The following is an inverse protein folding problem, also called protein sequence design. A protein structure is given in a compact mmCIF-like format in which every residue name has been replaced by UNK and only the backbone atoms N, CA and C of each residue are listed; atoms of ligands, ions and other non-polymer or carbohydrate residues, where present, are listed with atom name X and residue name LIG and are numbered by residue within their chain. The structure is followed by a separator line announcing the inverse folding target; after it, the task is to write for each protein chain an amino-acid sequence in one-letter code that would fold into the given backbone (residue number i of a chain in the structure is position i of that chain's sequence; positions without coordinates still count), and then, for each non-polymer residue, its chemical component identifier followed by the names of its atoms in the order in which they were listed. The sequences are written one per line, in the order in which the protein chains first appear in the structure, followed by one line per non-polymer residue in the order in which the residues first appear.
data_IF_392284055437
#
_entry.id   IF_392284055437
#
_cell.length_a   1.000
_cell.length_b   1.000
_cell.length_c   1.000
_cell.angle_alpha   90.00
_cell.angle_beta   90.00
_cell.angle_gamma   90.00
#
_symmetry.space_group_name_H-M   'P 1'
#
loop_
_entity.id
_entity.type
_entity.pdbx_description
1 polymer ?
#
# COMPACT_ATOMS: atom_id res chain seq x y z
N UNK A 1 9.62 -1.45 12.35
CA UNK A 1 10.15 -2.49 11.62
C UNK A 1 9.76 -1.75 10.03
N UNK A 2 10.63 -1.93 9.07
CA UNK A 2 10.47 -1.17 7.99
C UNK A 2 10.60 -2.65 6.68
N UNK A 3 9.92 -2.35 5.79
CA UNK A 3 9.86 -3.01 4.27
C UNK A 3 10.04 -2.53 3.05
N UNK A 4 10.71 -3.29 2.26
CA UNK A 4 11.17 -2.75 0.83
C UNK A 4 10.39 -3.62 -0.08
N UNK A 5 9.46 -2.71 -1.25
CA UNK A 5 9.29 -3.43 -2.21
C UNK A 5 9.74 -2.63 -3.66
N UNK A 6 10.14 -3.65 -4.38
CA UNK A 6 10.41 -3.19 -6.14
C UNK A 6 8.87 -2.61 -6.50
N UNK A 7 9.21 -1.53 -7.69
CA UNK A 7 8.13 -0.99 -8.22
C UNK A 7 7.67 -1.17 -9.72
N UNK A 8 9.14 -2.53 -10.21
CA UNK A 8 9.48 -2.34 -11.31
C UNK A 8 8.41 -3.29 -12.05
N UNK A 9 7.55 -4.50 -11.08
CA UNK A 9 6.96 -5.44 -11.60
C UNK A 9 5.44 -4.78 -11.69
N UNK A 10 4.90 -4.77 -12.63
CA UNK A 10 3.39 -4.35 -13.45
C UNK A 10 2.11 -5.58 -12.39
N UNK A 11 2.90 -6.96 -12.49
CA UNK A 11 1.97 -7.83 -11.91
C UNK A 11 1.78 -7.57 -10.76
N UNK A 12 2.91 -7.36 -9.87
CA UNK A 12 2.85 -6.35 -8.36
C UNK A 12 2.98 -5.19 -8.36
N UNK A 13 2.39 -3.88 -8.46
CA UNK A 13 2.89 -2.59 -8.62
C UNK A 13 2.11 -2.24 -7.48
N UNK A 14 3.32 -2.00 -6.70
CA UNK A 14 3.82 -1.52 -5.61
C UNK A 14 2.84 0.28 -5.37
N UNK A 15 2.93 0.54 -6.15
CA UNK A 15 2.06 2.07 -5.88
C UNK A 15 0.71 1.59 -5.95
N UNK A 16 0.18 0.82 -5.70
CA UNK A 16 -1.26 0.61 -5.42
C UNK A 16 -1.56 0.97 -3.88
N UNK A 17 -0.41 0.49 -3.44
CA UNK A 17 -0.53 0.75 -2.06
C UNK A 17 -0.23 2.19 -1.20
N UNK A 18 0.72 3.08 -2.36
CA UNK A 18 0.85 3.80 -2.14
C UNK A 18 0.31 5.05 -1.89
N UNK A 19 0.32 6.26 -0.95
CA UNK A 19 -1.10 7.10 -0.81
C UNK A 19 -0.43 8.38 -1.76
N UNK A 20 -1.88 9.00 -1.94
CA UNK A 20 -2.13 10.30 -2.84
C UNK A 20 -1.86 11.47 -2.34
N UNK A 21 -1.14 11.44 -1.30
CA UNK A 21 -0.05 12.87 -0.94
C UNK A 21 0.76 13.31 -1.24
N UNK A 22 0.64 14.40 -1.89
CA UNK A 22 1.97 15.48 -2.87
C UNK A 22 2.58 16.14 -1.79
N UNK A 23 3.79 16.60 -1.89
CA UNK A 23 4.56 17.47 -1.30
C UNK A 23 3.49 18.76 -1.12
N UNK A 24 3.95 19.72 -0.93
CA UNK A 24 2.82 20.78 -0.96
C UNK A 24 3.66 22.35 -1.68
N UNK A 25 4.95 21.69 -2.16
CA UNK A 25 5.28 22.99 -3.13
C UNK A 25 5.60 22.22 -4.43
N UNK A 26 6.82 20.84 -3.93
CA UNK A 26 7.20 20.22 -5.40
C UNK A 26 5.94 19.68 -6.07
N UNK A 27 5.19 19.38 -5.26
CA UNK A 27 3.66 18.79 -5.88
C UNK A 27 4.17 16.71 -7.05
N UNK A 28 5.14 16.73 -5.54
CA UNK A 28 5.68 15.34 -5.98
C UNK A 28 5.10 13.86 -4.99
N UNK A 29 4.93 13.00 -5.45
CA UNK A 29 4.00 11.92 -4.24
C UNK A 29 5.11 11.40 -3.64
N UNK A 30 4.43 10.86 -2.66
CA UNK A 30 5.66 10.69 -1.49
C UNK A 30 5.30 9.29 -1.41
N UNK A 31 6.49 8.60 -2.28
CA UNK A 31 6.14 7.09 -2.37
C UNK A 31 7.83 6.48 -1.41
N UNK A 32 7.90 6.99 -1.16
CA UNK A 32 9.28 6.84 0.00
C UNK A 32 8.67 5.98 1.74
N UNK A 33 7.72 6.62 1.89
CA UNK A 33 6.66 5.87 3.31
C UNK A 33 5.17 5.81 2.76
N UNK A 34 4.78 4.70 3.16
CA UNK A 34 3.80 4.73 3.99
C UNK A 34 3.00 3.06 4.69
N UNK A 35 2.04 3.53 5.30
CA UNK A 35 1.71 2.45 6.68
C UNK A 35 1.19 1.44 5.64
N UNK A 36 1.32 0.07 5.88
CA UNK A 36 1.32 -1.20 5.63
C UNK A 36 0.92 -2.31 6.33
N UNK A 37 -0.23 -2.91 6.06
CA UNK A 37 -0.01 -4.29 6.90
C UNK A 37 0.57 -5.43 6.48
N UNK A 38 0.94 -6.39 6.55
CA UNK A 38 1.85 -7.43 6.70
C UNK A 38 1.28 -8.81 6.95
N UNK A 39 0.72 -9.69 5.96
CA UNK A 39 -0.76 -10.67 6.33
C UNK A 39 0.42 -12.11 5.55
N UNK A 40 0.64 -12.65 6.51
CA UNK A 40 0.90 -14.42 5.76
C UNK A 40 -0.02 -15.00 4.59
N UNK A 41 0.63 -14.97 3.80
CA UNK A 41 -0.38 -16.16 2.71
C UNK A 41 -0.03 -17.48 3.23
N UNK A 42 -1.46 -17.53 3.04
CA UNK A 42 -1.64 -19.17 4.01
C UNK A 42 -0.88 -19.82 2.96
N UNK A 43 -1.81 -21.26 2.60
CA UNK A 43 -1.37 -22.69 1.78
C UNK A 43 -1.65 -22.33 0.35
N UNK A 44 -0.73 -22.83 -0.77
CA UNK A 44 -0.66 -22.51 -2.06
C UNK A 44 -2.07 -22.98 -3.02
N UNK A 45 -2.73 -21.18 -3.37
CA UNK A 45 -4.17 -21.49 -3.50
C UNK A 45 -5.29 -20.80 -2.63
N UNK A 46 -4.59 -20.31 -1.52
CA UNK A 46 -5.57 -19.69 -0.47
C UNK A 46 -5.24 -18.09 -1.07
N UNK A 47 -6.36 -17.71 -1.32
CA UNK A 47 -6.61 -16.20 -1.85
C UNK A 47 -6.41 -15.09 -0.47
N UNK A 48 -5.73 -14.47 -0.34
CA UNK A 48 -5.52 -13.49 0.99
C UNK A 48 -7.46 -13.43 1.11
N UNK A 49 -8.11 -13.48 2.26
CA UNK A 49 -9.88 -13.26 2.86
C UNK A 49 -9.81 -11.83 2.09
N UNK A 50 -9.82 -11.42 0.72
CA UNK A 50 -10.33 -9.88 0.45
C UNK A 50 -10.41 -9.34 1.78
N UNK A 51 -9.74 -8.37 1.66
CA UNK A 51 -9.71 -7.33 3.10
C UNK A 51 -10.62 -6.07 2.82
N UNK A 52 -11.84 -6.88 3.13
CA UNK A 52 -13.05 -6.70 3.52
C UNK A 52 -13.31 -5.71 4.35
N UNK A 53 -12.40 -4.47 4.50
CA UNK A 53 -13.69 -3.56 5.25
C UNK A 53 -12.08 -1.96 5.34
N UNK A 54 -11.89 -1.50 4.72
CA UNK A 54 -11.87 -0.29 4.87
C UNK A 54 -10.31 -0.24 5.03
N UNK A 55 -9.74 0.61 3.90
CA UNK A 55 -8.75 1.98 4.19
C UNK A 55 -9.87 3.00 3.63
N UNK A 56 -11.24 2.98 4.48
CA UNK A 56 -12.03 4.23 4.66
C UNK A 56 -12.29 4.67 5.97
N UNK A 57 -10.84 5.25 6.42
CA UNK A 57 -10.93 5.46 7.47
C UNK A 57 -9.81 6.65 7.70
N UNK A 58 -9.09 7.27 6.40
CA UNK A 58 -9.34 8.84 7.18
C UNK A 58 -10.72 9.50 7.08
N UNK A 59 -11.23 9.12 8.20
CA UNK A 59 -11.70 9.86 9.56
C UNK A 59 -11.40 11.28 8.98
N UNK A 60 -12.08 12.34 8.55
CA UNK A 60 -12.26 13.39 9.43
C UNK A 60 -11.02 14.14 10.08
N UNK A 61 -10.62 14.74 9.76
CA UNK A 61 -10.47 16.16 10.18
C UNK A 61 -10.31 17.08 8.64
#
# INVERSE_FOLDING_TARGET
GSVFIPFHFAEAAANLLTIDALDPHAKIPEFKFCAVRLERLGSPGEQPTRATERAAASSEV
#
